data_IF_340139073984
#
_entry.id   IF_340139073984
#
_cell.length_a   1.000
_cell.length_b   1.000
_cell.length_c   1.000
_cell.angle_alpha   90.00
_cell.angle_beta   90.00
_cell.angle_gamma   90.00
#
_symmetry.space_group_name_H-M   'P 1'
#
loop_
_entity.id
_entity.type
_entity.pdbx_description
1 polymer ?
#
# COMPACT_ATOMS: atom_id res chain seq x y z
N UNK A 1 17.38 12.27 -1.77
CA UNK A 1 16.75 13.09 -2.43
C UNK A 1 15.72 12.69 -3.44
N UNK A 2 17.05 11.99 -4.99
CA UNK A 2 16.27 12.04 -6.20
C UNK A 2 15.51 10.50 -5.53
N UNK A 3 15.72 9.59 -5.20
CA UNK A 3 15.44 8.07 -4.79
C UNK A 3 13.86 8.21 -4.34
N UNK A 4 14.16 9.33 -3.34
CA UNK A 4 12.77 9.40 -2.39
C UNK A 4 11.68 10.34 -3.60
N UNK A 5 11.93 11.73 -4.34
CA UNK A 5 11.00 11.83 -5.52
C UNK A 5 10.83 10.65 -6.23
N UNK A 6 11.36 9.84 -6.91
CA UNK A 6 11.48 8.77 -7.51
C UNK A 6 9.80 7.63 -7.06
N UNK A 7 9.77 7.11 -6.07
CA UNK A 7 9.33 6.37 -5.09
C UNK A 7 8.10 7.45 -4.56
N UNK A 8 7.89 8.84 -4.36
CA UNK A 8 6.68 9.23 -4.49
C UNK A 8 5.65 9.57 -5.79
N UNK A 9 6.75 10.25 -6.83
CA UNK A 9 6.08 9.69 -8.08
C UNK A 9 5.43 8.59 -8.60
N UNK A 10 5.92 7.34 -8.17
CA UNK A 10 5.66 6.05 -8.43
C UNK A 10 3.60 5.99 -7.86
N UNK A 11 3.84 6.66 -6.50
CA UNK A 11 2.54 6.48 -6.01
C UNK A 11 1.23 7.40 -6.17
N UNK A 12 1.95 8.89 -6.56
CA UNK A 12 1.27 9.68 -6.66
C UNK A 12 0.98 9.75 -8.39
N UNK A 13 1.40 9.28 -8.70
CA UNK A 13 1.05 9.22 -10.84
C UNK A 13 0.34 7.93 -11.09
N UNK A 14 0.46 6.85 -10.11
CA UNK A 14 -0.58 5.19 -10.46
C UNK A 14 -1.08 4.82 -9.34
N UNK A 15 -1.38 5.58 -7.94
CA UNK A 15 -2.16 5.12 -6.82
C UNK A 15 -3.57 5.04 -7.19
N UNK A 16 -4.43 4.36 -7.15
CA UNK A 16 -6.05 4.09 -7.44
C UNK A 16 -6.76 5.28 -6.72
N UNK A 17 -6.28 5.79 -5.56
CA UNK A 17 -6.64 7.46 -4.66
C UNK A 17 -5.95 7.98 -4.92
N UNK A 18 -6.19 9.62 -4.60
CA UNK A 18 -5.36 10.58 -3.95
C UNK A 18 -5.14 9.74 -3.02
N UNK A 19 -3.72 10.69 -2.60
CA UNK A 19 -2.54 9.97 -1.03
C UNK A 19 -2.78 11.04 -0.13
N UNK A 20 -2.74 10.73 0.96
CA UNK A 20 -3.22 11.74 1.87
C UNK A 20 -1.49 12.02 2.77
N UNK A 21 -1.25 13.23 2.74
CA UNK A 21 0.15 13.67 3.04
C UNK A 21 1.32 12.71 4.19
N UNK A 22 0.11 12.34 5.07
CA UNK A 22 0.74 10.96 6.10
C UNK A 22 1.27 9.56 5.34
N UNK A 23 0.35 9.34 4.10
CA UNK A 23 0.61 7.94 3.47
C UNK A 23 1.80 8.44 2.49
N UNK A 24 1.68 9.46 2.05
CA UNK A 24 3.07 10.08 1.32
C UNK A 24 4.44 10.11 2.08
N UNK A 25 4.42 10.50 3.58
CA UNK A 25 5.51 10.38 4.49
C UNK A 25 5.99 8.54 4.79
N UNK A 26 5.20 7.84 4.83
CA UNK A 26 5.55 6.51 5.17
C UNK A 26 6.06 6.10 3.25
N UNK A 27 5.71 6.10 2.44
CA UNK A 27 5.66 5.37 1.28
C UNK A 27 6.93 5.74 0.77
N UNK A 28 8.08 7.24 1.49
CA UNK A 28 9.16 7.66 0.93
C UNK A 28 10.20 6.35 1.55
N UNK A 29 9.63 5.83 2.62
CA UNK A 29 10.24 4.91 3.61
C UNK A 29 10.31 3.50 2.98
N UNK A 30 9.24 3.06 2.13
CA UNK A 30 9.34 1.99 1.25
C UNK A 30 10.10 1.50 0.25
N UNK A 31 11.09 0.87 -0.16
CA UNK A 31 11.67 0.12 -1.64
C UNK A 31 11.64 -1.05 -0.93
N UNK A 32 10.64 -1.76 -2.26
CA UNK A 32 10.09 -3.05 -1.95
C UNK A 32 11.51 -4.08 -2.67
N UNK A 33 12.53 -3.14 -3.35
CA UNK A 33 13.93 -3.75 -3.41
C UNK A 33 15.15 -4.00 -3.14
N UNK A 34 14.62 -3.39 -1.41
CA UNK A 34 15.62 -3.28 -0.49
C UNK A 34 15.18 -4.52 0.44
N UNK A 35 16.75 -4.79 1.35
CA UNK A 35 16.15 -6.20 2.12
C UNK A 35 15.58 -5.66 3.15
N UNK A 36 14.92 -4.74 3.36
CA UNK A 36 14.15 -4.59 5.13
C UNK A 36 12.92 -4.06 4.28
N UNK A 37 12.81 -3.54 2.86
CA UNK A 37 11.75 -2.92 2.09
C UNK A 37 10.81 -2.03 2.60
N UNK A 38 10.70 -1.77 4.14
CA UNK A 38 9.83 -0.70 4.65
C UNK A 38 11.23 -0.09 6.23
N UNK A 39 12.22 0.96 5.91
CA UNK A 39 12.69 1.63 6.94
C UNK A 39 12.38 2.48 8.15
N UNK A 40 11.47 2.21 9.23
CA UNK A 40 10.93 3.22 9.96
C UNK A 40 12.02 4.30 9.70
N UNK A 41 13.12 4.43 9.90
CA UNK A 41 14.39 5.82 10.31
C UNK A 41 13.72 6.50 8.72
N UNK A 42 13.54 5.96 7.60
CA UNK A 42 13.00 6.72 6.54
C UNK A 42 11.94 7.72 6.51
N UNK A 43 10.90 7.44 7.56
CA UNK A 43 9.85 8.17 7.24
C UNK A 43 9.92 9.35 7.11
N UNK A 44 9.32 10.29 6.40
CA UNK A 44 9.33 11.86 6.24
C UNK A 44 9.12 12.18 7.99
N UNK A 45 9.98 13.09 8.86
CA UNK A 45 9.76 13.43 9.69
C UNK A 45 8.53 14.91 9.71
N UNK A 46 8.24 15.86 8.15
CA UNK A 46 7.25 16.44 7.83
C UNK A 46 6.73 15.87 6.53
N UNK A 47 5.78 15.47 6.87
CA UNK A 47 4.92 15.27 5.39
C UNK A 47 4.98 16.15 4.09
N UNK A 48 4.73 17.02 4.46
CA UNK A 48 5.33 18.40 3.91
C UNK A 48 6.63 18.54 2.85
N UNK A 49 7.33 17.67 3.24
CA UNK A 49 8.58 17.92 2.44
C UNK A 49 8.60 17.21 1.23
N UNK A 50 7.38 16.45 0.87
CA UNK A 50 7.23 16.19 -0.22
C UNK A 50 7.08 16.80 -1.63
N UNK A 51 6.95 18.64 -1.49
CA UNK A 51 6.60 19.42 -1.70
C UNK A 51 8.11 20.37 -1.97
N UNK A 52 8.78 20.11 -1.25
CA UNK A 52 10.54 20.28 -1.45
C UNK A 52 11.19 19.09 -2.24
N UNK A 53 10.67 18.02 -2.31
CA UNK A 53 11.20 16.49 -2.75
C UNK A 53 10.37 17.14 -4.52
N UNK A 54 9.19 16.97 -4.18
CA UNK A 54 8.51 17.04 -6.09
C UNK A 54 8.66 18.10 -6.65
N UNK A 55 9.10 19.40 -5.85
CA UNK A 55 9.00 20.61 -6.32
C UNK A 55 7.53 21.01 -7.03
N UNK A 56 7.35 21.52 -8.02
CA UNK A 56 6.31 22.17 -9.14
C UNK A 56 5.68 20.77 -9.55
N UNK A 57 6.26 19.34 -9.29
CA UNK A 57 5.65 18.63 -9.98
C UNK A 57 3.97 18.03 -9.11
N UNK A 58 4.29 18.24 -8.15
CA UNK A 58 2.83 17.41 -7.47
C UNK A 58 2.11 19.14 -6.53
N UNK A 59 0.78 18.94 -6.36
CA UNK A 59 0.33 19.92 -5.65
C UNK A 59 -0.53 19.58 -4.65
N UNK A 60 -1.47 20.23 -3.55
CA UNK A 60 -2.44 19.63 -2.90
C UNK A 60 -3.74 19.90 -3.10
N UNK A 61 -4.57 19.07 -2.73
CA UNK A 61 -5.96 18.93 -2.87
C UNK A 61 -6.62 18.77 -1.47
N UNK A 62 -7.63 19.67 -1.23
CA UNK A 62 -8.64 18.87 0.12
C UNK A 62 -9.22 18.54 -0.12
N UNK A 63 -9.29 17.00 0.22
CA UNK A 63 -10.28 15.65 -0.09
C UNK A 63 -11.64 16.27 1.14
N UNK A 64 -12.42 16.71 0.14
CA UNK A 64 -13.83 16.80 0.94
C UNK A 64 -14.91 16.08 0.96
N UNK A 65 -14.69 14.70 0.64
CA UNK A 65 -15.37 13.37 0.33
C UNK A 65 -16.29 13.15 1.51
N UNK A 66 -16.80 13.56 2.90
CA UNK A 66 -17.65 13.33 3.44
C UNK A 66 -18.17 14.94 4.06
N UNK A 67 -19.25 15.09 3.34
CA UNK A 67 -20.68 15.94 4.25
C UNK A 67 -20.63 16.26 5.41
N UNK A 68 -19.75 15.22 5.93
CA UNK A 68 -19.94 15.58 7.94
C UNK A 68 -18.59 16.35 8.16
N UNK A 69 -18.06 17.59 8.68
CA UNK A 69 -17.54 18.29 9.19
C UNK A 69 -16.31 18.08 9.78
N UNK A 70 -16.27 17.16 9.80
CA UNK A 70 -14.77 16.66 10.83
C UNK A 70 -13.85 15.98 9.99
N UNK A 71 -13.38 15.53 8.65
CA UNK A 71 -12.01 15.43 8.54
C UNK A 71 -11.84 15.57 7.20
N UNK A 72 -11.85 17.15 7.11
CA UNK A 72 -10.61 17.32 5.46
C UNK A 72 -9.14 16.58 5.54
N UNK A 73 -9.01 16.28 4.54
CA UNK A 73 -7.96 14.98 4.59
C UNK A 73 -7.15 15.86 3.60
N UNK A 74 -5.83 16.41 3.28
CA UNK A 74 -5.09 17.11 2.70
C UNK A 74 -4.03 16.04 2.12
N UNK A 75 -4.51 15.45 0.53
CA UNK A 75 -4.00 15.11 -0.07
C UNK A 75 -2.87 15.28 -1.72
N UNK A 76 -2.19 14.94 -1.97
CA UNK A 76 -1.38 15.07 -2.62
C UNK A 76 -1.39 14.53 -3.99
N UNK A 77 -1.50 15.46 -5.30
CA UNK A 77 -1.81 14.49 -6.62
C UNK A 77 -0.63 15.30 -7.54
N UNK A 78 -0.61 14.61 -8.84
CA UNK A 78 0.15 16.02 -9.55
C UNK A 78 -0.15 16.84 -10.10
N UNK A 79 0.93 17.85 -10.33
CA UNK A 79 0.37 19.26 -9.99
C UNK A 79 -0.56 19.63 -11.56
N UNK A 80 0.41 18.67 -12.80
CA UNK A 80 -0.91 18.56 -14.14
C UNK A 80 -1.13 16.96 -14.87
N UNK A 81 -1.93 16.95 -15.24
CA UNK A 81 -1.88 15.03 -15.87
C UNK A 81 -0.84 15.05 -17.15
N UNK A 82 -0.33 16.05 -17.71
CA UNK A 82 0.87 16.20 -18.80
C UNK A 82 2.02 15.82 -17.88
N UNK A 83 2.31 16.41 -17.07
CA UNK A 83 3.45 15.49 -15.75
C UNK A 83 3.54 13.94 -16.11
N UNK A 84 2.62 13.43 -16.04
CA UNK A 84 1.77 11.53 -15.95
C UNK A 84 3.14 11.44 -16.92
N UNK A 85 1.98 12.18 -18.50
CA UNK A 85 2.51 11.77 -20.02
C UNK A 85 3.62 11.95 -20.20
N UNK A 86 4.56 13.27 -19.74
CA UNK A 86 5.99 13.31 -20.22
C UNK A 86 6.67 12.08 -19.06
N UNK A 87 6.32 11.79 -18.01
CA UNK A 87 7.29 10.60 -17.32
C UNK A 87 7.30 9.57 -17.86
N UNK A 88 5.70 9.08 -18.72
CA UNK A 88 5.70 7.76 -19.30
C UNK A 88 5.84 7.84 -20.81
N UNK A 89 6.67 8.79 -21.15
CA UNK A 89 7.00 8.86 -22.92
C UNK A 89 8.54 8.97 -23.12
N UNK A 90 8.84 8.68 -24.21
CA UNK A 90 10.32 8.51 -24.62
C UNK A 90 10.84 9.78 -24.41
N UNK A 91 10.44 10.67 -24.50
CA UNK A 91 11.57 12.29 -24.03
C UNK A 91 12.13 11.98 -23.03
N UNK A 92 11.42 11.84 -21.80
CA UNK A 92 12.35 11.38 -20.29
C UNK A 92 13.20 10.45 -20.97
N UNK A 93 12.96 9.56 -21.64
CA UNK A 93 14.28 8.57 -21.42
C UNK A 93 15.18 8.98 -22.41
N UNK A 94 15.14 9.53 -23.22
CA UNK A 94 16.45 10.57 -24.17
C UNK A 94 17.01 11.57 -23.51
N UNK A 95 16.05 12.21 -22.28
CA UNK A 95 16.38 13.56 -21.36
C UNK A 95 17.60 12.82 -20.76
N UNK A 96 18.09 14.00 -19.87
CA UNK A 96 19.36 13.93 -18.84
C UNK A 96 18.81 13.44 -17.66
N UNK A 97 17.58 12.72 -17.91
CA UNK A 97 17.31 11.92 -16.27
C UNK A 97 16.16 10.57 -16.86
N UNK A 98 16.46 10.03 -17.65
CA UNK A 98 16.03 8.66 -18.22
C UNK A 98 15.44 8.18 -16.90
N UNK A 99 16.15 7.97 -15.33
CA UNK A 99 15.55 7.10 -14.63
C UNK A 99 14.38 7.43 -14.13
N UNK A 100 13.95 9.16 -14.00
CA UNK A 100 12.62 9.21 -13.91
C UNK A 100 11.44 8.81 -14.82
N UNK A 101 11.32 7.99 -15.87
CA UNK A 101 10.45 7.23 -16.20
C UNK A 101 9.97 6.28 -15.72
N UNK A 102 8.45 6.24 -15.38
CA UNK A 102 7.71 5.44 -14.92
C UNK A 102 6.68 4.50 -16.14
N UNK A 103 7.34 3.72 -16.14
CA UNK A 103 6.36 2.62 -16.78
C UNK A 103 4.96 2.23 -16.50
N UNK A 104 3.80 1.75 -16.95
CA UNK A 104 2.84 1.93 -16.21
C UNK A 104 2.69 0.22 -15.25
N UNK A 105 3.19 -1.09 -15.88
CA UNK A 105 3.31 -1.88 -15.55
C UNK A 105 4.53 -1.94 -14.12
N UNK A 106 5.62 -1.43 -15.13
CA UNK A 106 6.72 -1.30 -13.57
C UNK A 106 6.14 -0.89 -12.63
N UNK A 107 5.32 0.38 -12.85
CA UNK A 107 4.91 1.15 -11.04
C UNK A 107 3.74 0.42 -10.44
N UNK A 108 3.43 -0.33 -11.26
CA UNK A 108 2.44 -1.15 -10.57
C UNK A 108 2.84 -2.20 -9.90
N UNK A 109 3.69 -3.12 -10.53
CA UNK A 109 4.48 -3.69 -9.52
C UNK A 109 5.11 -3.05 -8.32
N UNK A 110 5.80 -2.34 -8.76
CA UNK A 110 6.70 -1.54 -7.49
C UNK A 110 5.49 -1.06 -6.34
N UNK A 111 4.73 -0.89 -6.56
CA UNK A 111 3.34 -0.25 -5.34
C UNK A 111 2.79 -1.50 -4.97
N UNK A 112 2.65 -2.60 -5.65
CA UNK A 112 2.32 -4.04 -5.63
C UNK A 112 3.19 -4.38 -4.45
N UNK A 113 4.53 -4.62 -4.82
CA UNK A 113 5.21 -4.88 -3.87
C UNK A 113 5.57 -4.32 -2.89
N UNK A 114 5.25 -2.74 -2.60
CA UNK A 114 5.37 -2.11 -1.43
C UNK A 114 4.08 -2.36 -0.62
N UNK A 115 2.99 -2.44 -1.26
CA UNK A 115 1.89 -2.49 -0.47
C UNK A 115 1.98 -3.76 0.88
N UNK A 116 1.92 -5.18 0.19
CA UNK A 116 2.42 -6.10 0.50
C UNK A 116 3.99 -6.13 1.57
N UNK A 117 5.27 -5.69 1.19
CA UNK A 117 6.10 -5.52 1.97
C UNK A 117 5.63 -4.79 3.58
N UNK A 118 4.79 -3.65 3.19
CA UNK A 118 4.27 -2.95 4.25
C UNK A 118 3.24 -4.14 4.89
N UNK A 119 2.33 -4.52 4.70
CA UNK A 119 1.15 -4.96 5.67
C UNK A 119 2.13 -6.76 6.00
N UNK A 120 3.50 -7.19 5.53
CA UNK A 120 4.13 -8.60 5.31
C UNK A 120 4.27 -7.73 6.70
N UNK A 121 5.73 -6.44 7.09
CA UNK A 121 6.07 -5.70 8.36
C UNK A 121 4.94 -5.50 9.27
N UNK A 122 3.98 -5.03 9.01
CA UNK A 122 2.89 -4.22 9.78
C UNK A 122 2.35 -5.52 11.06
N UNK A 123 2.71 -7.04 10.18
CA UNK A 123 1.89 -8.23 10.74
C UNK A 123 3.00 -8.44 11.97
N UNK A 124 4.37 -8.37 11.61
CA UNK A 124 5.57 -8.78 12.53
C UNK A 124 5.38 -7.31 13.30
N UNK A 125 5.07 -6.77 13.89
CA UNK A 125 5.17 -5.73 14.42
C UNK A 125 4.12 -5.57 15.41
N UNK A 126 2.65 -6.22 14.79
CA UNK A 126 1.84 -6.27 15.42
C UNK A 126 1.74 -7.03 16.99
N UNK A 127 2.47 -8.11 16.60
CA UNK A 127 2.46 -9.50 17.19
C UNK A 127 3.32 -9.15 18.20
N UNK A 128 3.83 -8.02 19.19
CA UNK A 128 4.85 -7.27 20.18
C UNK A 128 3.82 -6.45 20.91
N UNK A 129 2.93 -5.84 20.78
CA UNK A 129 1.82 -4.63 20.97
C UNK A 129 0.24 -5.35 21.52
N UNK A 130 0.04 -5.36 22.90
CA UNK A 130 -0.95 -5.74 23.33
C UNK A 130 -1.79 -5.22 22.58
N UNK A 131 -2.91 -5.97 22.01
CA UNK A 131 -4.00 -5.10 21.60
C UNK A 131 -5.35 -4.56 22.15
N UNK A 132 -4.94 -3.48 22.89
CA UNK A 132 -5.76 -2.73 24.00
C UNK A 132 -5.60 -0.95 23.80
N UNK A 133 -5.31 -0.89 22.69
CA UNK A 133 -6.09 0.85 22.09
C UNK A 133 -7.08 1.09 21.17
N UNK A 134 -8.50 0.55 21.51
CA UNK A 134 -9.53 1.34 20.55
C UNK A 134 -10.47 1.79 21.45
N UNK A 135 -10.02 3.62 21.28
CA UNK A 135 -10.58 4.54 22.49
C UNK A 135 -10.31 4.73 23.61
N UNK A 136 -9.02 5.18 23.84
CA UNK A 136 -9.84 6.53 25.10
C UNK A 136 -9.02 7.89 25.08
N UNK A 137 -9.70 8.97 25.09
CA UNK A 137 -9.06 10.58 25.08
C UNK A 137 -8.61 10.28 26.48
N UNK A 138 -7.64 11.29 26.62
CA UNK A 138 -7.07 12.13 27.51
C UNK A 138 -5.74 11.08 28.63
N UNK A 139 -4.72 11.24 27.99
CA UNK A 139 -3.89 11.57 28.79
C UNK A 139 -2.03 12.50 28.14
N UNK A 140 -2.10 13.78 28.45
CA UNK A 140 -0.97 14.00 27.75
C UNK A 140 0.57 13.55 29.15
N UNK A 141 1.45 14.00 27.96
CA UNK A 141 3.27 13.56 28.53
C UNK A 141 4.11 12.29 28.65
N UNK A 142 4.54 12.40 27.21
CA UNK A 142 6.29 12.43 27.53
C UNK A 142 7.08 11.44 26.66
N UNK A 143 7.25 12.24 25.92
CA UNK A 143 8.93 12.06 24.57
C UNK A 143 8.82 10.86 23.98
N UNK A 144 7.56 10.49 22.89
CA UNK A 144 8.36 10.45 21.51
C UNK A 144 8.73 8.79 21.25
N UNK A 145 8.48 7.43 21.81
CA UNK A 145 8.32 6.40 21.00
C UNK A 145 6.96 7.06 19.63
N UNK A 146 7.28 7.92 18.63
CA UNK A 146 6.99 7.81 17.50
C UNK A 146 6.07 6.53 17.25
N UNK A 147 4.31 7.05 17.76
CA UNK A 147 3.45 5.96 17.28
C UNK A 147 3.64 5.65 15.83
N UNK A 148 4.85 5.22 15.18
CA UNK A 148 4.10 5.00 13.78
C UNK A 148 2.08 4.73 13.43
N UNK A 149 1.64 5.35 13.72
CA UNK A 149 -0.28 5.25 12.76
C UNK A 149 0.07 4.74 11.95
N UNK A 150 -0.43 3.27 11.14
CA UNK A 150 0.50 2.98 9.90
C UNK A 150 -0.29 3.39 8.87
N UNK A 151 0.19 4.53 8.55
CA UNK A 151 -1.15 5.85 8.05
C UNK A 151 -1.27 5.09 6.22
N UNK A 152 -0.48 4.53 5.87
CA UNK A 152 -0.41 3.55 4.70
C UNK A 152 -1.35 2.26 4.69
N UNK A 153 -1.58 1.30 6.00
CA UNK A 153 -2.21 0.27 5.90
C UNK A 153 -3.86 -0.07 5.33
N UNK A 154 -4.41 1.29 5.43
CA UNK A 154 -5.80 0.71 4.71
C UNK A 154 -5.57 0.83 3.10
N UNK A 155 -4.83 2.06 3.10
CA UNK A 155 -4.18 1.96 1.27
C UNK A 155 -3.63 0.17 0.64
N UNK A 156 -2.50 0.02 1.65
CA UNK A 156 -2.16 -1.24 0.96
C UNK A 156 -3.13 -2.51 0.97
N UNK A 157 -4.00 -2.21 2.49
CA UNK A 157 -4.65 -3.56 2.41
C UNK A 157 -5.92 -3.01 1.32
N UNK A 158 -6.20 -2.39 0.66
CA UNK A 158 -7.36 -2.34 -0.37
C UNK A 158 -6.79 -2.72 -1.55
N UNK A 159 -5.72 -2.03 -1.98
CA UNK A 159 -5.58 -1.47 -3.62
C UNK A 159 -4.12 -2.91 -3.89
N UNK A 160 -3.48 -3.16 -2.84
CA UNK A 160 -2.57 -4.04 -3.58
C UNK A 160 -2.65 -5.05 -4.38
N UNK A 161 -3.71 -6.03 -4.78
CA UNK A 161 -3.91 -6.57 -5.96
C UNK A 161 -4.76 -6.37 -6.66
N UNK A 162 -4.69 -4.85 -6.86
CA UNK A 162 -5.60 -3.69 -8.16
C UNK A 162 -4.52 -3.21 -8.57
N UNK A 163 -3.18 -3.30 -8.03
CA UNK A 163 -1.64 -2.82 -8.84
C UNK A 163 -1.32 -4.18 -9.56
N UNK A 164 -1.01 -5.28 -8.54
CA UNK A 164 -0.60 -6.49 -9.03
C UNK A 164 -1.49 -6.80 -9.91
N UNK A 165 -2.34 -6.94 -10.64
CA UNK A 165 -3.36 -7.02 -11.62
C UNK A 165 -2.93 -6.20 -12.83
N UNK A 166 -2.90 -4.88 -12.61
CA UNK A 166 -2.20 -4.10 -13.62
C UNK A 166 -0.74 -3.86 -13.76
N UNK A 167 0.09 -4.91 -13.08
CA UNK A 167 1.92 -5.49 -13.26
C UNK A 167 1.94 -6.23 -14.45
N UNK A 168 3.15 -6.48 -14.77
CA UNK A 168 3.32 -7.50 -15.38
C UNK A 168 2.79 -8.89 -15.50
N UNK A 169 2.35 -9.63 -16.09
CA UNK A 169 1.54 -11.14 -15.29
C UNK A 169 3.13 -11.98 -15.38
N UNK A 170 3.50 -11.89 -15.88
CA UNK A 170 4.77 -13.03 -16.26
C UNK A 170 6.00 -12.23 -14.86
N UNK A 171 5.98 -10.91 -14.36
CA UNK A 171 6.62 -10.75 -13.08
C UNK A 171 6.67 -11.74 -11.98
N UNK A 172 7.87 -12.27 -11.63
CA UNK A 172 8.30 -13.94 -10.30
C UNK A 172 8.16 -13.20 -9.15
N UNK A 173 8.61 -11.63 -9.55
CA UNK A 173 8.93 -10.78 -7.95
C UNK A 173 6.93 -10.37 -7.05
N UNK A 174 5.89 -10.56 -8.10
CA UNK A 174 4.92 -10.17 -7.53
C UNK A 174 4.32 -11.35 -7.58
N UNK A 175 4.43 -12.58 -7.95
CA UNK A 175 3.73 -13.15 -7.95
C UNK A 175 4.64 -14.31 -6.47
N UNK A 176 5.64 -13.88 -6.04
CA UNK A 176 6.44 -14.46 -5.13
C UNK A 176 6.04 -13.80 -4.20
N UNK A 177 5.80 -12.36 -4.04
CA UNK A 177 5.36 -11.23 -2.69
C UNK A 177 3.75 -11.57 -2.13
N UNK A 178 2.74 -11.58 -3.50
CA UNK A 178 1.64 -12.35 -3.30
C UNK A 178 1.62 -13.45 -2.71
N UNK A 179 2.43 -14.35 -3.15
CA UNK A 179 2.08 -15.78 -2.20
C UNK A 179 2.55 -15.83 -0.92
N UNK A 180 3.31 -15.01 -0.65
CA UNK A 180 3.84 -14.82 0.94
C UNK A 180 2.94 -14.37 1.88
N UNK A 181 2.18 -13.20 1.33
CA UNK A 181 0.85 -12.50 1.91
C UNK A 181 -0.31 -13.21 1.89
N UNK A 182 -0.41 -14.04 0.30
CA UNK A 182 -1.40 -15.34 0.54
C UNK A 182 -1.04 -16.71 1.22
N UNK A 183 -0.55 -16.71 2.54
CA UNK A 183 -0.34 -17.68 3.41
C UNK A 183 -0.64 -17.74 4.59
N UNK A 184 -1.72 -18.34 4.58
CA UNK A 184 -2.41 -18.78 6.04
C UNK A 184 -1.96 -18.96 7.70
N UNK A 185 -0.63 -19.46 7.09
CA UNK A 185 0.18 -19.92 8.09
C UNK A 185 1.30 -18.43 8.57
N UNK A 186 1.34 -17.55 7.73
CA UNK A 186 2.04 -16.57 7.76
C UNK A 186 0.81 -15.22 8.40
N UNK A 187 0.80 -14.86 9.80
CA UNK A 187 0.32 -13.63 10.58
C UNK A 187 0.18 -12.52 9.60
N UNK A 188 0.32 -12.05 8.50
CA UNK A 188 0.34 -11.14 7.38
C UNK A 188 -0.99 -11.23 6.62
N UNK A 189 -1.47 -12.60 6.74
CA UNK A 189 -2.47 -13.27 6.24
C UNK A 189 -4.06 -12.43 6.84
N UNK A 190 -4.00 -13.14 8.00
CA UNK A 190 -4.82 -12.86 9.32
C UNK A 190 -4.91 -10.75 9.46
N UNK A 191 -3.79 -10.09 9.33
CA UNK A 191 -3.37 -9.12 9.33
C UNK A 191 -4.14 -8.18 8.21
N UNK A 192 -3.97 -8.44 7.38
CA UNK A 192 -4.25 -8.19 6.16
C UNK A 192 -6.42 -8.56 6.25
N UNK A 193 -7.06 -9.22 6.25
CA UNK A 193 -8.19 -9.50 6.38
C UNK A 193 -8.63 -9.05 7.85
N UNK A 194 -7.81 -8.62 8.57
CA UNK A 194 -8.69 -7.52 9.68
C UNK A 194 -8.85 -6.28 9.64
N UNK A 195 -7.91 -5.99 8.29
CA UNK A 195 -7.68 -4.45 7.83
C UNK A 195 -8.93 -4.10 6.85
N UNK A 196 -8.72 -4.94 5.62
CA UNK A 196 -9.56 -5.17 4.82
C UNK A 196 -9.97 -6.84 4.58
N UNK A 197 -11.35 -6.82 4.94
CA UNK A 197 -11.75 -8.47 4.10
C UNK A 197 -12.27 -7.97 2.67
N UNK A 198 -12.22 -8.25 1.56
CA UNK A 198 -13.23 -7.95 1.11
C UNK A 198 -14.60 -8.85 0.32
N UNK A 199 -15.01 -10.09 0.99
CA UNK A 199 -16.17 -10.88 1.41
C UNK A 199 -17.03 -10.20 2.43
N UNK A 200 -16.39 -9.44 2.80
CA UNK A 200 -17.64 -8.50 3.81
C UNK A 200 -17.96 -6.99 3.53
N UNK A 201 -19.50 -7.41 2.89
CA UNK A 201 -20.66 -6.28 2.99
C UNK A 201 -21.06 -5.82 4.64
N UNK A 202 -19.98 -4.24 4.03
CA UNK A 202 -20.70 -3.86 5.60
C UNK A 202 -22.42 -3.24 5.53
N UNK A 203 -22.48 -4.67 6.47
CA UNK A 203 -23.92 -4.35 6.97
C UNK A 203 -24.11 -3.98 8.00
N UNK A 204 -24.82 -2.58 7.98
CA UNK A 204 -24.90 -1.43 9.12
C UNK A 204 -25.68 -1.89 10.48
N UNK A 205 -25.76 -3.16 10.36
CA UNK A 205 -26.25 -3.59 11.86
C UNK A 205 -25.08 -4.40 12.53
N UNK A 206 -23.84 -4.12 12.42
CA UNK A 206 -22.56 -4.70 13.35
C UNK A 206 -22.49 -5.65 13.97
N UNK A 207 -23.04 -7.01 13.15
CA UNK A 207 -22.95 -7.97 13.31
C UNK A 207 -21.64 -8.39 12.33
N UNK A 208 -20.33 -8.75 12.90
CA UNK A 208 -19.20 -9.14 12.76
C UNK A 208 -19.56 -10.54 12.39
N UNK A 209 -19.71 -11.14 11.64
CA UNK A 209 -20.28 -12.65 11.54
C UNK A 209 -18.62 -12.87 10.95
N UNK A 210 -18.28 -13.68 12.28
CA UNK A 210 -16.43 -14.43 11.63
C UNK A 210 -16.69 -14.92 11.09
N UNK A 211 -16.82 -14.59 9.42
CA UNK A 211 -17.05 -15.75 8.22
C UNK A 211 -15.96 -16.23 8.24
N UNK A 212 -15.45 -17.74 7.24
CA UNK A 212 -14.44 -18.31 6.90
C UNK A 212 -13.16 -17.52 6.47
N UNK A 213 -12.79 -17.35 6.62
CA UNK A 213 -11.71 -16.75 5.80
C UNK A 213 -11.03 -17.76 4.31
N UNK A 214 -11.46 -16.35 3.10
CA UNK A 214 -11.39 -17.71 1.99
C UNK A 214 -9.98 -18.16 1.67
N UNK A 215 -10.01 -19.00 1.08
CA UNK A 215 -8.89 -19.66 1.15
C UNK A 215 -7.84 -18.80 0.12
N UNK A 216 -6.37 -18.96 0.30
CA UNK A 216 -5.16 -18.22 -0.69
C UNK A 216 -5.81 -18.17 -2.01
N UNK A 217 -6.29 -19.22 -2.98
CA UNK A 217 -6.35 -19.89 -3.56
C UNK A 217 -7.65 -19.09 -4.18
N UNK A 218 -8.81 -19.03 -3.44
CA UNK A 218 -10.11 -18.24 -3.39
C UNK A 218 -9.69 -16.99 -3.74
N UNK A 219 -8.95 -16.45 -3.39
CA UNK A 219 -8.51 -14.72 -3.34
C UNK A 219 -7.57 -14.96 -4.61
N UNK A 220 -6.95 -15.01 -4.68
CA UNK A 220 -5.83 -15.11 -6.05
C UNK A 220 -6.54 -15.39 -7.13
N UNK A 221 -7.79 -16.11 -7.00
CA UNK A 221 -8.51 -16.34 -8.28
C UNK A 221 -9.72 -15.33 -7.97
N UNK A 222 -10.15 -15.21 -7.37
CA UNK A 222 -11.17 -13.46 -7.15
C UNK A 222 -9.93 -12.21 -7.75
N UNK A 223 -9.24 -12.39 -7.30
CA UNK A 223 -8.33 -10.73 -7.63
C UNK A 223 -7.46 -11.14 -9.30
N UNK A 224 -7.71 -12.42 -10.01
CA UNK A 224 -7.35 -12.60 -11.35
C UNK A 224 -5.69 -12.95 -11.19
N UNK A 225 -5.56 -13.10 -10.38
CA UNK A 225 -3.79 -13.33 -10.22
C UNK A 225 -3.69 -14.38 -10.56
N UNK A 226 -3.54 -14.84 -11.70
CA UNK A 226 -2.98 -15.97 -12.84
C UNK A 226 -1.50 -16.38 -12.37
N UNK A 227 -0.58 -15.71 -11.92
CA UNK A 227 1.09 -16.26 -12.00
C UNK A 227 0.67 -16.93 -10.38
N UNK A 228 0.19 -16.11 -9.69
CA UNK A 228 0.61 -16.52 -8.08
C UNK A 228 -0.74 -17.62 -8.17
N UNK A 229 -1.82 -17.83 -8.55
CA UNK A 229 -2.36 -19.22 -8.87
C UNK A 229 -1.64 -20.47 -9.07
N UNK A 230 -0.62 -20.48 -9.57
CA UNK A 230 0.54 -21.05 -10.20
C UNK A 230 1.19 -21.42 -8.98
N UNK A 231 2.08 -20.64 -8.34
CA UNK A 231 3.06 -20.51 -7.00
C UNK A 231 2.06 -21.46 -6.03
N UNK A 232 0.82 -21.08 -5.75
CA UNK A 232 0.33 -21.04 -4.62
C UNK A 232 -0.02 -22.84 -4.64
N UNK A 233 0.50 -23.51 -3.00
CA UNK A 233 0.52 -24.92 -3.10
C UNK A 233 -1.13 -25.02 -3.29
N UNK A 234 -1.37 -26.09 -3.94
CA UNK A 234 -2.75 -26.63 -4.19
C UNK A 234 -3.03 -27.77 -3.19
N UNK A 235 -3.32 -26.79 -2.45
CA UNK A 235 -4.41 -27.58 -0.78
C UNK A 235 -5.82 -27.93 -1.07
N UNK A 236 -6.03 -28.88 -1.92
CA UNK A 236 -7.35 -29.52 -1.68
C UNK A 236 -7.51 -30.20 -0.46
N UNK A 237 -7.47 -29.51 0.53
CA UNK A 237 -8.17 -30.14 1.89
C UNK A 237 -9.21 -30.59 1.46
N UNK A 238 -9.94 -31.79 0.96
CA UNK A 238 -10.68 -32.60 0.86
C UNK A 238 -10.98 -32.79 2.47
N UNK A 239 -11.25 -32.08 3.53
CA UNK A 239 -11.86 -32.68 4.48
C UNK A 239 -13.02 -33.90 4.34
N UNK A 240 -12.41 -35.34 4.15
CA UNK A 240 -12.93 -36.23 4.36
C UNK A 240 -12.95 -36.94 5.66
N UNK A 241 -13.66 -37.73 5.91
CA UNK A 241 -14.15 -38.20 7.60
C UNK A 241 -14.32 -37.63 8.96
#
# INVERSE_FOLDING_TARGET
>A
MTEYALRALHWIAFSKRPLSLEEIAEIIAINPDDDLSFDPTEILESPRDVFTICSSLVTMICNTLTDSSDSKTDCVVLAHLSVKEYLQSNRIRASNVPNFYLGDTSSNSFIARACIAYLLQLACSSNGTNKDHRRSSDSETSIDEEQVQYRLADHAANFWYLHAQSADPEESAIAMSSSRLLNTAHPAYHCWLSLHNPDVIDDSYGHVCRQATGSPLYFASKFGLQSVIRVLPGRVELRLE
#
